data_IF_670995444046
#
_entry.id   IF_670995444046
#
_cell.length_a   1.000
_cell.length_b   1.000
_cell.length_c   1.000
_cell.angle_alpha   90.00
_cell.angle_beta   90.00
_cell.angle_gamma   90.00
#
_symmetry.space_group_name_H-M   'P 1'
#
loop_
_entity.id
_entity.type
_entity.pdbx_description
1 polymer ?
#
# COMPACT_ATOMS: atom_id res chain seq x y z
N UNK A 1 37.03 17.06 -28.63
CA UNK A 1 35.33 17.31 -28.53
C UNK A 1 34.27 17.27 -27.21
N UNK A 2 34.60 18.43 -26.43
CA UNK A 2 34.31 18.70 -25.08
C UNK A 2 33.18 19.28 -24.76
N UNK A 3 32.01 18.28 -24.97
CA UNK A 3 30.86 19.29 -24.25
C UNK A 3 30.64 19.03 -23.17
N UNK A 4 30.66 20.27 -22.61
CA UNK A 4 30.79 20.59 -20.76
C UNK A 4 28.31 20.73 -21.00
N UNK A 5 28.42 20.27 -19.84
CA UNK A 5 26.84 20.19 -18.84
C UNK A 5 26.81 21.31 -18.30
N UNK A 6 25.85 22.13 -18.09
CA UNK A 6 25.62 23.55 -17.25
C UNK A 6 24.88 22.86 -15.85
N UNK A 7 25.09 24.09 -15.05
CA UNK A 7 24.08 23.36 -13.28
C UNK A 7 22.89 23.90 -13.70
N UNK A 8 21.92 23.26 -13.19
CA UNK A 8 20.39 23.69 -13.05
C UNK A 8 20.40 24.18 -11.86
N UNK A 9 19.86 25.54 -11.82
CA UNK A 9 19.72 26.15 -10.42
C UNK A 9 18.42 25.31 -9.68
N UNK A 10 18.87 25.40 -8.44
CA UNK A 10 17.88 25.05 -7.20
C UNK A 10 16.95 25.84 -7.10
N UNK A 11 15.17 25.77 -7.24
CA UNK A 11 14.75 26.93 -6.67
C UNK A 11 13.91 26.04 -5.24
N UNK A 12 14.59 27.38 -4.35
CA UNK A 12 13.91 27.02 -2.80
C UNK A 12 12.76 27.93 -3.17
N UNK A 13 11.19 27.15 -2.38
CA UNK A 13 10.27 27.91 -2.12
C UNK A 13 9.92 27.68 -0.83
N UNK A 14 10.18 29.03 -0.23
CA UNK A 14 9.46 29.42 1.32
C UNK A 14 7.90 29.00 1.39
N UNK A 15 7.77 29.02 2.85
CA UNK A 15 6.61 29.61 3.43
C UNK A 15 5.34 29.64 3.00
N UNK A 16 3.89 28.76 3.65
CA UNK A 16 3.25 29.65 4.37
C UNK A 16 2.47 28.88 5.87
N UNK A 17 2.75 29.78 6.80
CA UNK A 17 1.70 29.52 8.03
C UNK A 17 0.24 29.83 7.62
N UNK A 18 -0.68 29.40 8.27
CA UNK A 18 -2.06 29.61 8.05
C UNK A 18 -3.50 28.78 9.45
N UNK A 19 -3.49 29.85 10.53
CA UNK A 19 -4.62 30.19 11.30
C UNK A 19 -5.12 28.86 12.31
N UNK A 20 -4.63 28.99 12.99
CA UNK A 20 -6.19 28.02 13.55
C UNK A 20 -7.33 28.66 13.65
N UNK A 21 -8.32 27.60 13.73
CA UNK A 21 -9.96 28.45 13.57
C UNK A 21 -10.11 27.32 14.88
N UNK A 22 -10.86 28.29 15.72
CA UNK A 22 -11.60 27.69 16.75
C UNK A 22 -13.13 27.56 16.95
N UNK A 23 -13.46 26.19 16.84
CA UNK A 23 -14.58 25.42 16.83
C UNK A 23 -15.48 25.99 18.11
N UNK A 24 -16.04 26.39 18.36
CA UNK A 24 -17.22 26.98 19.11
C UNK A 24 -17.99 25.53 19.30
N UNK A 25 -18.21 25.18 20.58
CA UNK A 25 -19.30 24.31 20.92
C UNK A 25 -20.40 24.59 21.00
N UNK A 26 -21.48 24.85 20.16
CA UNK A 26 -22.43 25.64 20.06
C UNK A 26 -23.63 23.98 21.04
N UNK A 27 -24.30 24.10 21.81
CA UNK A 27 -25.72 23.27 22.67
C UNK A 27 -26.41 22.74 21.53
N UNK A 28 -27.30 21.89 21.46
CA UNK A 28 -28.43 21.00 21.41
C UNK A 28 -28.79 20.83 22.16
N UNK A 29 -30.09 21.65 22.45
CA UNK A 29 -31.77 21.25 23.55
C UNK A 29 -32.32 21.88 22.56
N UNK A 30 -33.84 20.99 22.51
CA UNK A 30 -34.64 22.01 22.35
C UNK A 30 -35.50 21.30 21.58
N UNK A 31 -36.43 20.52 21.50
CA UNK A 31 -37.66 20.12 20.49
C UNK A 31 -38.70 21.21 20.24
N UNK A 32 -38.99 21.76 19.36
CA UNK A 32 -40.17 22.42 18.78
C UNK A 32 -41.20 21.88 18.12
N UNK A 33 -41.93 21.49 18.01
CA UNK A 33 -43.07 20.66 17.24
C UNK A 33 -44.11 21.70 16.58
N UNK A 34 -44.04 21.81 15.42
CA UNK A 34 -45.21 23.09 15.05
C UNK A 34 -45.49 22.87 13.44
N UNK A 35 -46.60 22.53 13.00
CA UNK A 35 -46.62 22.57 11.61
C UNK A 35 -46.48 23.96 10.73
N UNK A 36 -45.21 24.04 10.63
CA UNK A 36 -44.98 25.51 9.37
C UNK A 36 -44.68 24.46 8.15
N UNK A 37 -45.77 24.77 7.21
CA UNK A 37 -45.46 24.66 5.90
C UNK A 37 -44.48 25.45 5.43
N UNK A 38 -43.09 24.73 5.19
CA UNK A 38 -41.48 25.72 4.51
C UNK A 38 -42.27 25.08 2.98
N UNK A 39 -41.62 25.43 2.25
CA UNK A 39 -41.55 25.34 0.90
C UNK A 39 -40.90 23.98 0.64
N UNK A 40 -41.86 23.19 -0.14
CA UNK A 40 -41.29 21.56 -0.52
C UNK A 40 -39.72 21.82 -0.11
N UNK A 41 -39.22 20.82 0.00
CA UNK A 41 -37.47 21.02 0.15
C UNK A 41 -37.16 20.74 -1.42
N UNK A 42 -36.03 22.04 -2.05
CA UNK A 42 -35.48 21.50 -3.36
C UNK A 42 -35.46 20.19 -3.72
N UNK A 43 -36.00 19.57 -4.60
CA UNK A 43 -35.50 18.61 -5.14
C UNK A 43 -33.84 18.78 -5.45
N UNK A 44 -32.71 18.17 -4.36
CA UNK A 44 -31.65 18.17 -4.74
C UNK A 44 -31.51 17.62 -6.34
N UNK A 45 -30.73 18.17 -6.89
CA UNK A 45 -30.57 18.04 -8.33
C UNK A 45 -29.72 16.87 -8.33
N UNK A 46 -30.16 15.99 -9.55
CA UNK A 46 -29.72 14.34 -9.56
C UNK A 46 -28.23 14.14 -9.16
N UNK A 47 -27.80 13.26 -8.60
CA UNK A 47 -26.17 13.14 -8.73
C UNK A 47 -25.73 11.93 -8.98
N UNK A 48 -24.76 11.72 -9.31
CA UNK A 48 -24.35 10.15 -9.94
C UNK A 48 -23.24 9.98 -9.21
N UNK A 49 -23.05 9.21 -8.90
CA UNK A 49 -21.82 8.64 -8.74
C UNK A 49 -21.07 7.31 -9.53
N UNK A 50 -19.95 7.28 -10.05
CA UNK A 50 -19.54 6.37 -10.61
C UNK A 50 -17.82 5.71 -10.11
N UNK A 51 -18.37 3.84 -10.59
CA UNK A 51 -16.73 4.12 -9.46
C UNK A 51 -15.71 3.16 -10.68
N UNK A 52 -14.77 2.77 -11.24
CA UNK A 52 -13.94 2.53 -11.59
C UNK A 52 -12.66 1.94 -10.73
N UNK A 53 -12.38 0.43 -11.52
CA UNK A 53 -11.48 -0.36 -11.37
C UNK A 53 -10.49 -0.81 -12.21
N UNK A 54 -9.56 -0.80 -12.05
CA UNK A 54 -8.13 -1.03 -12.67
C UNK A 54 -7.33 -1.94 -12.08
N UNK A 55 -6.06 -2.82 -13.09
CA UNK A 55 -4.70 -3.50 -12.42
C UNK A 55 -3.83 -2.62 -12.17
N UNK A 56 -3.38 -2.52 -11.14
CA UNK A 56 -1.94 -2.28 -10.67
C UNK A 56 -0.87 -3.04 -10.90
N UNK A 57 -1.35 -4.84 -11.02
CA UNK A 57 -0.34 -6.18 -11.12
C UNK A 57 -1.59 -7.07 -11.53
N UNK A 58 -1.02 -7.87 -12.61
CA UNK A 58 -1.74 -8.81 -13.33
C UNK A 58 -1.33 -9.94 -12.65
N UNK A 59 -0.29 -10.38 -11.92
CA UNK A 59 0.39 -11.55 -11.50
C UNK A 59 -0.18 -11.33 -10.16
N UNK A 60 -0.35 -13.13 -9.64
CA UNK A 60 -1.14 -13.25 -8.41
C UNK A 60 -0.47 -12.80 -7.23
N UNK A 61 -0.11 -12.11 -5.90
CA UNK A 61 -2.10 -11.87 -5.73
C UNK A 61 -2.04 -10.86 -6.80
N UNK A 62 -3.44 -10.49 -7.15
CA UNK A 62 -3.68 -9.55 -8.35
C UNK A 62 -4.11 -7.74 -6.91
N UNK A 63 -2.94 -6.76 -7.77
CA UNK A 63 -3.04 -5.43 -6.96
C UNK A 63 -4.26 -4.61 -7.98
N UNK A 64 -5.23 -4.36 -7.15
CA UNK A 64 -6.05 -3.48 -8.12
C UNK A 64 -6.20 -1.89 -7.39
N UNK A 65 -6.48 -0.98 -8.46
CA UNK A 65 -6.54 0.77 -7.96
C UNK A 65 -8.16 0.90 -8.51
N UNK A 66 -8.55 1.85 -7.47
CA UNK A 66 -9.74 2.14 -7.56
C UNK A 66 -9.76 3.65 -8.19
N UNK A 67 -10.88 4.18 -8.32
CA UNK A 67 -11.42 5.62 -8.69
C UNK A 67 -12.90 5.87 -8.44
N UNK A 68 -13.45 6.96 -7.72
CA UNK A 68 -14.69 7.23 -7.98
C UNK A 68 -14.67 8.50 -8.05
N UNK A 69 -15.85 9.37 -8.47
CA UNK A 69 -16.11 10.54 -9.37
C UNK A 69 -17.63 10.77 -9.05
N UNK A 70 -18.30 11.79 -8.53
CA UNK A 70 -19.95 12.45 -8.58
C UNK A 70 -19.54 13.55 -9.00
N UNK A 71 -20.97 13.86 -10.03
CA UNK A 71 -21.17 14.62 -10.79
C UNK A 71 -22.67 14.66 -11.18
N UNK A 72 -23.30 15.90 -11.56
CA UNK A 72 -24.64 15.55 -11.72
C UNK A 72 -24.91 15.41 -13.12
N UNK A 73 -24.01 14.32 -14.29
CA UNK A 73 -24.35 13.83 -14.94
C UNK A 73 -23.64 12.49 -15.28
N UNK A 74 -23.99 11.60 -15.83
CA UNK A 74 -23.60 10.08 -15.69
C UNK A 74 -22.04 9.83 -16.50
N UNK A 75 -21.88 10.73 -17.79
CA UNK A 75 -20.82 10.77 -18.69
C UNK A 75 -19.72 11.32 -17.88
N UNK A 76 -19.48 12.36 -17.02
CA UNK A 76 -19.31 13.28 -16.09
C UNK A 76 -18.85 12.48 -15.06
N UNK A 77 -19.14 11.60 -14.14
CA UNK A 77 -19.11 10.49 -13.29
C UNK A 77 -18.36 9.60 -13.83
N UNK A 78 -18.46 8.88 -14.85
CA UNK A 78 -17.89 8.00 -15.71
C UNK A 78 -16.05 8.37 -15.82
N UNK A 79 -16.48 9.60 -16.55
CA UNK A 79 -15.23 10.46 -16.61
C UNK A 79 -13.85 10.14 -15.83
N UNK A 80 -14.71 11.25 -14.80
CA UNK A 80 -13.61 10.99 -13.44
C UNK A 80 -13.69 9.90 -12.59
N UNK A 81 -14.24 9.23 -12.85
CA UNK A 81 -14.27 7.73 -12.22
C UNK A 81 -12.85 7.03 -12.54
N UNK A 82 -12.96 7.09 -14.09
CA UNK A 82 -11.66 6.32 -14.93
C UNK A 82 -10.21 7.31 -14.34
N UNK A 83 -10.78 8.27 -14.67
CA UNK A 83 -9.39 9.44 -14.73
C UNK A 83 -9.03 9.01 -13.49
N UNK A 84 -9.42 9.34 -12.37
CA UNK A 84 -8.70 8.74 -10.81
C UNK A 84 -8.42 7.46 -10.58
N UNK A 85 -8.85 6.62 -11.32
CA UNK A 85 -8.36 5.10 -11.71
C UNK A 85 -7.17 4.99 -11.98
N UNK A 86 -7.18 6.00 -13.00
CA UNK A 86 -5.74 5.54 -13.93
C UNK A 86 -4.66 6.82 -12.91
N UNK A 87 -4.77 7.65 -12.11
CA UNK A 87 -4.20 8.31 -11.29
C UNK A 87 -3.48 7.38 -10.18
N UNK A 88 -4.31 7.28 -9.52
CA UNK A 88 -4.39 5.92 -8.81
C UNK A 88 -2.93 5.10 -9.20
N UNK A 89 -2.52 4.95 -10.43
CA UNK A 89 -1.99 3.99 -10.87
C UNK A 89 -2.25 2.40 -11.60
N UNK A 90 -3.80 2.53 -11.25
CA UNK A 90 -4.62 1.44 -12.60
C UNK A 90 -4.30 1.41 -13.74
N UNK A 91 -4.25 0.00 -14.65
CA UNK A 91 -4.65 0.16 -15.95
C UNK A 91 -5.23 -0.61 -16.45
N UNK A 92 -6.04 -0.71 -17.92
CA UNK A 92 -7.15 -1.07 -17.61
C UNK A 92 -8.27 -0.54 -17.11
N UNK A 93 -8.26 0.62 -16.75
CA UNK A 93 -9.68 1.07 -16.13
C UNK A 93 -11.01 1.17 -16.57
N UNK A 94 -11.91 0.16 -16.29
CA UNK A 94 -13.15 -0.07 -16.82
C UNK A 94 -14.16 0.68 -15.17
N UNK A 95 -15.13 1.60 -15.46
CA UNK A 95 -15.92 1.72 -14.97
C UNK A 95 -17.11 0.26 -14.25
N UNK A 96 -17.32 0.06 -13.70
CA UNK A 96 -17.57 -1.19 -12.67
C UNK A 96 -19.40 -1.00 -11.91
N UNK A 97 -19.59 0.55 -12.13
CA UNK A 97 -20.72 0.86 -10.91
C UNK A 97 -20.94 2.47 -11.49
N UNK A 98 -22.51 2.46 -11.89
CA UNK A 98 -22.85 3.76 -11.44
C UNK A 98 -24.15 4.11 -10.97
N UNK A 99 -24.23 4.86 -10.19
CA UNK A 99 -26.12 4.67 -9.51
C UNK A 99 -25.91 6.22 -9.32
N UNK A 100 -27.50 6.26 -9.24
CA UNK A 100 -28.06 7.72 -9.07
C UNK A 100 -28.83 7.98 -7.41
N UNK A 101 -27.92 9.05 -6.76
CA UNK A 101 -28.83 8.92 -5.74
C UNK A 101 -28.59 8.26 -4.87
N UNK A 102 -27.67 7.31 -4.97
CA UNK A 102 -27.64 6.46 -3.79
C UNK A 102 -25.84 5.97 -3.51
N UNK A 103 -26.17 4.88 -2.61
CA UNK A 103 -24.52 4.53 -2.84
C UNK A 103 -23.87 3.63 -3.63
N UNK A 104 -22.61 3.41 -3.93
CA UNK A 104 -21.98 2.42 -4.75
C UNK A 104 -21.02 2.24 -4.16
N UNK A 105 -20.58 0.69 -4.30
CA UNK A 105 -19.22 -0.07 -3.96
C UNK A 105 -18.71 -0.89 -5.50
N UNK A 106 -17.32 -1.20 -5.07
CA UNK A 106 -16.57 -1.96 -6.15
C UNK A 106 -15.63 -2.76 -5.46
N UNK A 107 -16.03 -4.03 -5.88
CA UNK A 107 -14.95 -5.40 -4.61
C UNK A 107 -14.21 -5.55 -6.09
N UNK A 108 -12.61 -6.46 -5.11
CA UNK A 108 -12.01 -7.76 -6.68
C UNK A 108 -11.47 -8.37 -5.06
N UNK A 109 -10.94 -9.50 -5.76
CA UNK A 109 -10.14 -10.53 -5.12
C UNK A 109 -9.21 -10.88 -5.77
N UNK A 110 -8.14 -11.60 -5.03
CA UNK A 110 -6.88 -12.09 -5.62
C UNK A 110 -6.87 -12.45 -7.12
N UNK A 111 -7.65 -12.95 -7.70
CA UNK A 111 -7.76 -13.41 -8.76
C UNK A 111 -7.89 -11.96 -10.10
N UNK A 112 -8.09 -11.14 -9.39
CA UNK A 112 -8.68 -10.09 -10.56
C UNK A 112 -10.05 -10.16 -10.78
N UNK A 113 -11.09 -10.75 -10.32
CA UNK A 113 -12.74 -10.69 -10.15
C UNK A 113 -12.73 -9.48 -9.92
N UNK A 114 -13.87 -8.28 -11.00
CA UNK A 114 -14.06 -7.32 -10.37
C UNK A 114 -16.05 -7.38 -10.27
N UNK A 115 -16.29 -6.57 -9.49
CA UNK A 115 -17.84 -6.64 -9.49
C UNK A 115 -18.07 -5.22 -8.79
N UNK A 116 -19.60 -4.48 -9.48
CA UNK A 116 -19.83 -3.28 -8.88
C UNK A 116 -21.14 -3.70 -7.76
N UNK A 117 -21.63 -2.77 -7.30
CA UNK A 117 -23.26 -2.73 -6.79
C UNK A 117 -23.51 -1.37 -6.32
N UNK A 118 -24.72 -1.12 -6.38
CA UNK A 118 -25.56 0.21 -5.59
C UNK A 118 -26.46 -0.21 -4.70
N UNK A 119 -26.50 0.73 -4.07
CA UNK A 119 -28.11 0.31 -2.95
C UNK A 119 -27.65 1.63 -2.14
N UNK A 120 -28.98 2.17 -1.54
CA UNK A 120 -29.16 3.45 -0.58
C UNK A 120 -28.07 3.25 0.84
N UNK A 121 -27.87 2.45 0.61
CA UNK A 121 -27.11 2.72 1.64
C UNK A 121 -25.46 2.16 1.38
N UNK A 122 -24.47 2.66 2.11
CA UNK A 122 -23.16 2.37 1.82
C UNK A 122 -22.72 0.91 2.61
N UNK A 123 -23.27 0.43 3.90
CA UNK A 123 -22.90 -0.76 3.70
C UNK A 123 -23.26 -2.10 3.33
N UNK A 124 -24.60 -1.65 2.41
CA UNK A 124 -25.09 -2.76 2.04
C UNK A 124 -25.00 -2.39 0.70
N UNK A 125 -24.41 -1.46 -0.12
CA UNK A 125 -23.56 -1.95 -1.23
C UNK A 125 -22.41 -2.24 -0.84
N UNK A 126 -21.72 -2.50 -0.05
CA UNK A 126 -20.15 -3.02 0.34
C UNK A 126 -20.85 -4.76 0.10
N UNK A 127 -21.53 -4.88 1.16
CA UNK A 127 -21.81 -6.28 1.05
C UNK A 127 -22.23 -7.03 -0.10
N UNK A 128 -23.31 -6.09 -1.07
CA UNK A 128 -23.96 -6.96 -2.19
C UNK A 128 -22.66 -6.95 -3.65
N UNK A 129 -21.70 -5.96 -3.18
CA UNK A 129 -20.64 -6.28 -4.11
C UNK A 129 -19.16 -7.30 -3.64
N UNK A 130 -19.55 -7.38 -2.66
CA UNK A 130 -18.17 -9.01 -1.85
C UNK A 130 -19.23 -9.49 -2.29
N UNK A 131 -20.59 -10.13 -2.11
CA UNK A 131 -21.48 -10.99 -2.23
C UNK A 131 -21.65 -11.70 -3.84
N UNK A 132 -21.22 -10.37 -4.62
CA UNK A 132 -21.22 -10.64 -6.31
C UNK A 132 -19.88 -11.44 -6.70
N UNK A 133 -18.74 -11.37 -5.71
CA UNK A 133 -17.88 -12.53 -6.20
C UNK A 133 -17.67 -13.65 -6.29
N UNK A 134 -17.57 -13.98 -6.95
CA UNK A 134 -17.64 -15.89 -7.37
C UNK A 134 -16.85 -16.37 -6.19
N UNK A 135 -15.60 -16.07 -6.01
CA UNK A 135 -14.21 -16.16 -4.95
C UNK A 135 -14.33 -15.25 -4.01
N UNK A 136 -14.27 -15.79 -2.62
CA UNK A 136 -14.05 -14.22 -1.84
C UNK A 136 -12.91 -14.38 -1.06
N UNK A 137 -12.29 -15.32 -1.51
CA UNK A 137 -10.60 -14.98 -1.02
C UNK A 137 -9.95 -14.29 -1.37
N UNK A 138 -9.22 -13.26 -0.40
CA UNK A 138 -8.43 -12.35 -1.10
C UNK A 138 -9.92 -10.98 -0.78
N UNK A 139 -11.25 -11.20 -1.24
CA UNK A 139 -11.86 -9.47 -1.34
C UNK A 139 -11.99 -8.61 -0.61
N UNK A 140 -11.82 -7.84 -1.46
CA UNK A 140 -11.58 -6.21 -0.63
C UNK A 140 -12.25 -5.17 -1.18
N UNK A 141 -12.89 -5.06 -0.65
CA UNK A 141 -13.73 -3.42 -1.55
C UNK A 141 -12.98 -2.32 -1.67
N UNK A 142 -12.38 -1.90 -3.24
CA UNK A 142 -11.47 -0.71 -3.59
C UNK A 142 -12.07 0.50 -3.41
N UNK A 143 -13.07 0.49 -3.45
CA UNK A 143 -13.75 2.01 -3.39
C UNK A 143 -15.19 2.16 -3.35
N UNK A 144 -15.47 2.63 -2.57
CA UNK A 144 -17.43 3.20 -2.11
C UNK A 144 -17.49 5.14 -1.91
N UNK A 145 -18.38 4.94 -2.32
CA UNK A 145 -19.33 6.30 -1.71
C UNK A 145 -20.59 6.67 -2.30
N UNK A 146 -21.22 7.52 -1.44
CA UNK A 146 -22.49 7.88 -2.14
C UNK A 146 -22.73 9.17 -2.82
N UNK A 147 -24.14 9.45 -3.44
CA UNK A 147 -24.40 10.82 -4.07
C UNK A 147 -25.01 11.41 -3.58
N UNK A 148 -25.62 11.22 -2.11
CA UNK A 148 -26.47 11.89 -1.70
C UNK A 148 -25.90 12.63 -0.21
N UNK A 149 -24.56 12.97 -0.51
CA UNK A 149 -23.65 14.22 0.29
C UNK A 149 -23.66 13.56 1.78
N UNK A 150 -23.94 12.28 2.14
CA UNK A 150 -24.46 12.12 3.79
C UNK A 150 -23.20 11.06 4.03
N UNK A 151 -22.50 11.28 2.98
CA UNK A 151 -20.93 10.18 3.62
C UNK A 151 -20.52 11.25 4.58
N UNK A 152 -19.91 11.46 5.80
CA UNK A 152 -18.58 11.81 6.09
C UNK A 152 -17.49 11.53 5.43
N UNK A 153 -16.72 12.57 5.18
CA UNK A 153 -15.08 12.00 4.10
C UNK A 153 -14.75 11.55 5.45
N UNK A 154 -14.14 9.47 5.01
CA UNK A 154 -14.28 8.98 5.36
C UNK A 154 -12.71 9.33 6.13
N UNK A 155 -13.32 9.44 7.65
CA UNK A 155 -11.76 9.53 8.53
C UNK A 155 -10.58 9.25 8.07
N UNK A 156 -9.81 10.54 8.28
CA UNK A 156 -8.62 10.20 7.49
C UNK A 156 -7.76 8.92 8.26
N UNK A 157 -7.75 7.75 7.49
CA UNK A 157 -6.87 6.84 8.02
C UNK A 157 -5.54 7.34 8.32
N UNK A 158 -5.08 7.14 9.50
CA UNK A 158 -3.82 7.17 9.78
C UNK A 158 -3.08 6.59 8.65
N UNK A 159 -1.99 7.68 8.38
CA UNK A 159 -1.64 6.75 7.17
C UNK A 159 -0.90 5.24 8.00
N UNK A 160 -1.02 4.03 7.02
CA UNK A 160 -0.28 3.10 7.56
C UNK A 160 0.73 3.06 8.20
N UNK A 161 0.78 2.85 9.44
CA UNK A 161 2.44 2.96 10.35
C UNK A 161 3.33 2.19 9.22
N UNK A 162 4.50 2.89 9.18
CA UNK A 162 5.90 2.46 8.70
C UNK A 162 6.36 1.26 8.69
N UNK A 163 6.10 0.43 7.68
CA UNK A 163 6.27 -1.33 7.83
C UNK A 163 7.78 -1.33 8.87
N UNK A 164 7.76 -2.26 9.58
CA UNK A 164 8.12 -2.36 10.78
C UNK A 164 10.11 -2.83 10.17
N UNK A 165 11.05 -1.77 10.38
CA UNK A 165 12.46 -2.25 9.78
C UNK A 165 12.64 -3.90 9.95
N UNK A 166 13.02 -4.75 8.85
CA UNK A 166 13.24 -5.97 8.78
C UNK A 166 14.51 -6.18 9.45
N UNK A 167 14.49 -7.14 10.31
CA UNK A 167 15.88 -7.63 11.32
C UNK A 167 16.86 -8.44 9.88
N UNK A 168 18.05 -7.93 10.05
CA UNK A 168 19.30 -8.95 9.25
C UNK A 168 19.45 -9.71 9.98
N UNK A 169 20.17 -10.98 9.05
CA UNK A 169 19.97 -12.25 9.82
C UNK A 169 21.28 -12.29 10.70
N UNK A 170 21.05 -13.70 11.53
CA UNK A 170 22.16 -13.47 12.78
C UNK A 170 23.53 -14.57 12.60
N UNK A 171 24.75 -14.04 12.73
CA UNK A 171 25.63 -14.99 12.34
C UNK A 171 26.51 -15.25 13.17
N UNK A 172 26.55 -16.83 13.23
CA UNK A 172 27.50 -17.75 14.89
C UNK A 172 28.49 -18.28 14.12
N UNK A 173 29.72 -18.10 14.63
CA UNK A 173 30.69 -19.02 14.28
C UNK A 173 31.40 -20.09 14.71
N UNK A 174 31.34 -21.25 14.40
CA UNK A 174 32.30 -22.29 14.87
C UNK A 174 33.61 -22.86 14.21
N UNK A 175 33.90 -22.91 15.01
CA UNK A 175 35.69 -23.58 14.57
C UNK A 175 35.80 -25.13 13.84
N UNK A 176 36.17 -25.73 13.08
CA UNK A 176 36.25 -26.78 12.58
C UNK A 176 37.43 -27.16 12.40
N UNK A 177 37.72 -28.57 12.51
CA UNK A 177 39.15 -28.89 11.98
C UNK A 177 39.40 -28.89 10.72
N UNK A 178 40.41 -27.71 10.47
CA UNK A 178 40.70 -27.34 9.10
C UNK A 178 40.18 -26.16 8.34
N UNK A 179 39.04 -25.57 9.47
CA UNK A 179 38.46 -24.05 9.08
C UNK A 179 37.42 -23.67 9.98
N UNK A 180 36.35 -22.67 9.34
CA UNK A 180 35.34 -22.44 10.54
C UNK A 180 33.86 -22.70 9.75
N UNK A 181 33.00 -22.98 10.60
CA UNK A 181 31.71 -22.95 9.70
C UNK A 181 30.84 -21.46 10.28
N UNK A 182 30.10 -20.70 9.37
CA UNK A 182 29.49 -19.61 9.70
C UNK A 182 28.00 -19.92 10.07
N UNK A 183 27.23 -20.20 10.72
CA UNK A 183 25.83 -20.21 10.91
C UNK A 183 24.87 -18.78 10.52
N UNK A 184 24.00 -19.12 9.36
CA UNK A 184 23.25 -17.77 9.13
C UNK A 184 22.28 -18.12 8.89
N UNK A 185 21.43 -17.79 10.28
CA UNK A 185 20.08 -17.69 10.73
C UNK A 185 19.23 -16.24 9.98
N UNK A 186 18.14 -16.60 8.98
CA UNK A 186 17.18 -15.55 8.74
C UNK A 186 16.45 -14.89 9.86
N UNK A 187 16.19 -13.77 9.45
CA UNK A 187 15.39 -12.99 10.51
C UNK A 187 14.80 -12.20 10.65
N UNK A 188 14.30 -12.11 9.09
CA UNK A 188 13.54 -11.12 7.99
C UNK A 188 12.32 -11.96 7.63
N UNK A 189 12.10 -12.82 7.86
CA UNK A 189 10.88 -14.00 7.72
C UNK A 189 10.49 -13.85 5.41
N UNK A 190 11.86 -13.72 5.53
CA UNK A 190 11.33 -13.68 3.60
C UNK A 190 12.47 -14.45 3.40
N UNK A 191 12.66 -15.19 1.96
CA UNK A 191 13.59 -15.99 1.43
C UNK A 191 14.55 -14.82 0.63
N UNK A 192 15.40 -14.62 0.49
CA UNK A 192 15.99 -13.64 -0.01
C UNK A 192 17.53 -14.19 -0.29
N UNK A 193 18.04 -13.71 -1.67
CA UNK A 193 19.55 -13.82 -2.11
C UNK A 193 20.33 -12.99 -1.11
N UNK A 194 21.50 -13.71 -0.76
CA UNK A 194 22.29 -13.26 0.18
C UNK A 194 24.03 -13.44 -0.44
N UNK A 195 24.60 -12.62 -0.10
CA UNK A 195 25.98 -12.14 -0.26
C UNK A 195 26.69 -11.97 0.73
N UNK A 196 27.83 -13.13 0.78
CA UNK A 196 28.58 -12.96 1.71
C UNK A 196 29.63 -12.38 1.70
N UNK A 197 30.76 -11.23 2.08
CA UNK A 197 31.91 -10.71 1.83
C UNK A 197 32.62 -10.67 3.03
N UNK A 198 33.79 -10.73 3.02
CA UNK A 198 35.12 -10.93 3.46
C UNK A 198 36.05 -10.36 2.62
N UNK A 199 37.18 -9.50 3.24
CA UNK A 199 38.82 -8.92 2.73
C UNK A 199 38.48 -8.96 1.18
N UNK A 200 38.98 -10.35 0.70
CA UNK A 200 38.75 -10.34 -0.91
C UNK A 200 38.18 -11.23 -1.39
N UNK A 201 36.72 -11.52 -0.70
CA UNK A 201 35.49 -12.99 -1.19
C UNK A 201 34.83 -13.00 -1.05
N UNK A 202 34.06 -13.18 -2.15
CA UNK A 202 32.60 -12.90 -1.99
C UNK A 202 31.92 -13.63 -2.75
N UNK A 203 30.30 -14.60 -2.34
CA UNK A 203 30.13 -15.97 -2.64
C UNK A 203 28.33 -15.13 -2.08
N UNK A 204 27.84 -15.71 -3.28
CA UNK A 204 26.36 -15.73 -2.88
C UNK A 204 25.67 -16.85 -2.43
N UNK A 205 24.46 -17.16 -1.87
CA UNK A 205 23.71 -18.09 -1.36
C UNK A 205 22.53 -17.23 -1.48
N UNK A 206 21.33 -18.76 -1.03
CA UNK A 206 19.88 -18.74 -0.90
C UNK A 206 19.64 -18.83 0.74
N UNK A 207 18.98 -17.66 0.95
CA UNK A 207 18.67 -18.20 2.38
C UNK A 207 16.85 -18.13 2.60
N UNK A 208 16.59 -19.20 2.84
CA UNK A 208 15.14 -19.11 3.00
C UNK A 208 14.68 -18.70 3.99
N UNK A 209 13.08 -18.31 4.25
CA UNK A 209 12.86 -17.67 5.37
C UNK A 209 12.52 -18.46 6.41
N UNK A 210 13.29 -17.92 7.80
CA UNK A 210 13.21 -18.82 9.03
C UNK A 210 14.53 -19.62 9.27
N UNK A 211 15.30 -19.79 8.00
CA UNK A 211 15.93 -20.59 7.65
C UNK A 211 17.58 -20.45 8.58
N UNK A 212 18.27 -21.88 8.67
CA UNK A 212 20.15 -21.32 8.80
C UNK A 212 20.40 -22.07 7.71
N UNK A 213 21.54 -21.51 7.06
CA UNK A 213 22.42 -21.34 6.27
C UNK A 213 24.43 -21.75 6.54
N UNK A 214 24.71 -23.26 6.58
CA UNK A 214 25.98 -23.25 7.17
C UNK A 214 27.05 -22.96 5.99
N UNK A 215 27.46 -21.84 6.08
CA UNK A 215 28.76 -21.40 5.16
C UNK A 215 30.35 -22.06 6.18
N UNK A 216 30.31 -23.03 5.14
CA UNK A 216 31.59 -23.84 5.49
C UNK A 216 33.03 -22.90 4.93
N UNK A 217 33.94 -22.81 5.53
CA UNK A 217 35.16 -22.08 4.90
C UNK A 217 36.06 -23.00 5.32
N UNK A 218 36.43 -23.52 4.28
CA UNK A 218 37.43 -24.56 4.54
C UNK A 218 38.17 -24.55 2.89
N UNK A 219 39.80 -25.02 2.85
CA UNK A 219 40.59 -24.57 4.10
C UNK A 219 40.81 -23.38 4.74
N UNK A 220 40.69 -22.80 5.75
CA UNK A 220 40.81 -21.53 6.40
C UNK A 220 42.26 -21.90 7.78
N UNK A 221 42.85 -21.29 6.85
CA UNK A 221 44.63 -20.86 8.06
C UNK A 221 43.90 -20.14 9.16
N UNK A 222 44.09 -20.18 10.87
CA UNK A 222 44.29 -19.10 11.01
C UNK A 222 45.43 -17.72 11.42
N UNK A 223 44.68 -17.03 11.02
CA UNK A 223 45.56 -15.60 11.47
C UNK A 223 45.82 -14.78 12.27
N UNK A 224 45.14 -16.00 13.37
CA UNK A 224 44.84 -14.81 14.76
C UNK A 224 44.81 -13.07 14.99
N UNK A 225 43.69 -13.02 13.95
CA UNK A 225 43.54 -11.81 13.35
C UNK A 225 41.94 -11.98 13.62
N UNK A 226 41.24 -10.46 13.84
CA UNK A 226 39.81 -10.34 13.96
C UNK A 226 39.76 -10.60 12.19
N UNK A 227 38.52 -11.35 11.91
CA UNK A 227 38.22 -11.99 10.84
C UNK A 227 36.56 -10.99 10.52
N UNK A 228 36.21 -9.96 9.64
CA UNK A 228 34.97 -9.57 9.91
C UNK A 228 34.59 -9.36 8.47
N UNK A 229 32.82 -10.39 8.71
CA UNK A 229 32.55 -10.91 7.40
C UNK A 229 31.07 -9.97 7.45
N UNK A 230 30.47 -9.29 6.27
CA UNK A 230 29.50 -8.65 5.87
C UNK A 230 28.37 -9.51 5.52
N UNK A 231 27.27 -10.23 5.26
CA UNK A 231 26.36 -10.36 4.91
C UNK A 231 25.12 -9.70 4.72
N UNK A 232 24.74 -9.48 3.26
CA UNK A 232 23.80 -8.11 2.57
C UNK A 232 22.97 -9.73 1.60
N UNK A 233 21.74 -8.91 2.15
CA UNK A 233 20.86 -9.62 1.32
C UNK A 233 19.57 -9.01 0.52
N UNK A 234 19.22 -8.96 -0.63
CA UNK A 234 18.56 -8.49 -1.53
C UNK A 234 17.01 -7.51 -1.26
N UNK A 235 16.36 -8.55 0.19
CA UNK A 235 15.57 -7.93 0.87
C UNK A 235 16.30 -6.24 1.22
N UNK A 236 17.20 -5.85 1.56
CA UNK A 236 17.73 -4.67 2.14
C UNK A 236 18.94 -4.60 3.66
N UNK A 237 18.31 -6.01 4.13
CA UNK A 237 18.62 -6.57 5.16
C UNK A 237 20.56 -6.63 5.48
N UNK A 238 21.02 -5.95 5.59
CA UNK A 238 22.66 -6.46 6.39
C UNK A 238 22.82 -6.92 7.71
N UNK A 239 23.80 -7.95 7.87
CA UNK A 239 24.56 -7.68 9.25
C UNK A 239 25.91 -8.13 9.22
N UNK A 240 26.83 -7.10 9.73
CA UNK A 240 28.35 -7.35 10.12
C UNK A 240 28.33 -8.16 11.38
N UNK A 241 29.48 -9.06 11.17
CA UNK A 241 29.92 -9.96 12.17
C UNK A 241 31.52 -10.02 12.17
N UNK A 242 31.83 -10.30 13.37
CA UNK A 242 33.68 -10.33 13.76
C UNK A 242 33.91 -11.43 14.58
N UNK A 243 34.88 -12.25 13.99
CA UNK A 243 35.04 -13.68 14.66
C UNK A 243 36.59 -13.48 15.00
N UNK A 244 37.45 -13.66 15.95
CA UNK A 244 39.08 -14.09 16.14
C UNK A 244 39.61 -15.70 15.12
N UNK A 245 39.86 -15.61 14.15
CA UNK A 245 40.22 -16.85 13.62
C UNK A 245 41.99 -16.20 13.03
#
# INVERSE_FOLDING_TARGET
MTTGREPVPRRSAAALLTAAIAVVAGMVTGAVVGPVGGPPPAHAADQFIALALGFINENPPVTMAGGSAISTTEEQAAGGALANCSSNGGSHCVTQVIGRNECAAAASNDYGEMTGATDPSLGAAQSKATAKLQNQQGAKVIVSGCASGSSPPPPNEPPPPPPEPKQGPTVSFEPVVGGLVAHITDRSGVSSQCTYATDDYNRSFALPANSTYDLRIVPAVPRFRNWTVTITCDNGTSTTATTYF
#
